data_IF_845240068996
#
_entry.id   IF_845240068996
#
_cell.length_a   1.000
_cell.length_b   1.000
_cell.length_c   1.000
_cell.angle_alpha   90.00
_cell.angle_beta   90.00
_cell.angle_gamma   90.00
#
_symmetry.space_group_name_H-M   'P 1'
#
loop_
_entity.id
_entity.type
_entity.pdbx_description
1 polymer ?
#
# COMPACT_ATOMS: atom_id res chain seq x y z
N UNK A 1 -30.33 -2.85 22.69
CA UNK A 1 -28.99 -2.30 22.41
C UNK A 1 -29.05 -2.08 21.03
N UNK A 2 -28.63 -1.42 20.64
CA UNK A 2 -28.60 -1.12 18.88
C UNK A 2 -27.04 -1.36 18.88
N UNK A 3 -26.78 -3.16 18.36
CA UNK A 3 -25.43 -3.37 17.65
C UNK A 3 -24.77 -1.85 16.96
N UNK A 4 -23.64 -1.48 17.02
CA UNK A 4 -22.84 -0.66 16.09
C UNK A 4 -22.40 -1.37 14.69
N UNK A 5 -23.21 -1.39 13.86
CA UNK A 5 -22.84 -1.77 12.50
C UNK A 5 -21.21 -1.51 12.15
N UNK A 6 -20.26 -2.18 12.84
CA UNK A 6 -18.88 -1.89 12.44
C UNK A 6 -18.45 -1.07 11.19
N UNK A 7 -17.82 -0.25 10.71
CA UNK A 7 -18.46 -0.33 9.32
C UNK A 7 -17.32 -1.09 8.42
N UNK A 8 -18.37 -1.71 7.40
CA UNK A 8 -17.41 -3.03 6.79
C UNK A 8 -16.06 -2.30 6.07
N UNK A 9 -15.30 -3.43 5.67
CA UNK A 9 -13.97 -3.13 5.51
C UNK A 9 -14.34 -3.31 4.11
N UNK A 10 -14.05 -2.01 2.80
CA UNK A 10 -14.40 -1.61 1.90
C UNK A 10 -12.49 -1.56 1.53
N UNK A 11 -12.36 -2.94 0.47
CA UNK A 11 -11.28 -2.87 -0.17
C UNK A 11 -10.65 -1.66 -1.25
N UNK A 12 -9.25 -1.01 -0.68
CA UNK A 12 -8.95 -0.29 -1.67
C UNK A 12 -9.12 -0.50 -3.28
N UNK A 13 -9.21 -0.13 -3.84
CA UNK A 13 -9.61 -0.50 -5.63
C UNK A 13 -8.20 -0.58 -6.02
N UNK A 14 -7.29 -1.63 -6.83
CA UNK A 14 -6.50 -2.11 -7.38
C UNK A 14 -6.21 -0.61 -8.54
N UNK A 15 -7.60 0.00 -8.72
CA UNK A 15 -7.31 0.70 -9.99
C UNK A 15 -7.69 2.69 -9.99
N UNK A 16 -7.30 3.70 -9.60
CA UNK A 16 -7.87 4.48 -9.13
C UNK A 16 -8.60 5.55 -10.36
N UNK A 17 -9.75 5.78 -10.40
CA UNK A 17 -9.62 7.06 -11.38
C UNK A 17 -8.99 8.35 -11.31
N UNK A 18 -9.22 9.48 -11.84
CA UNK A 18 -8.42 10.59 -11.84
C UNK A 18 -9.41 10.99 -10.52
N UNK A 19 -10.41 11.11 -9.98
CA UNK A 19 -11.05 12.01 -8.57
C UNK A 19 -10.31 11.03 -7.82
N UNK A 20 -10.17 9.71 -7.07
CA UNK A 20 -9.52 8.83 -6.35
C UNK A 20 -8.05 9.32 -6.15
N UNK A 21 -7.43 9.32 -6.93
CA UNK A 21 -5.95 9.81 -7.28
C UNK A 21 -5.98 11.11 -6.57
N UNK A 22 -6.80 12.21 -6.86
CA UNK A 22 -6.52 13.30 -6.64
C UNK A 22 -7.19 13.77 -5.41
N UNK A 23 -7.77 13.18 -4.84
CA UNK A 23 -8.26 13.09 -3.60
C UNK A 23 -7.23 12.31 -2.92
N UNK A 24 -6.62 11.24 -3.06
CA UNK A 24 -5.28 11.18 -2.28
C UNK A 24 -4.23 11.65 -2.07
N UNK A 25 -4.35 12.54 -3.06
CA UNK A 25 -3.03 14.03 -3.84
C UNK A 25 -3.63 15.10 -3.07
N UNK A 26 -4.65 14.83 -2.30
CA UNK A 26 -5.46 15.93 -1.50
C UNK A 26 -5.49 17.12 -2.65
N UNK A 27 -5.96 16.91 -3.69
CA UNK A 27 -5.94 18.39 -4.93
C UNK A 27 -7.11 18.28 -5.65
N UNK A 28 -7.28 18.56 -6.58
CA UNK A 28 -8.42 18.83 -8.28
C UNK A 28 -7.68 17.58 -8.97
N UNK A 29 -8.18 17.54 -9.56
CA UNK A 29 -7.74 16.66 -10.91
C UNK A 29 -7.57 17.22 -12.06
N UNK A 30 -7.46 18.21 -12.42
CA UNK A 30 -7.10 19.48 -13.35
C UNK A 30 -5.81 19.56 -12.26
N UNK A 31 -5.39 19.85 -11.42
CA UNK A 31 -4.54 20.41 -10.46
C UNK A 31 -3.30 18.77 -10.46
N UNK A 32 -3.70 17.44 -10.17
CA UNK A 32 -3.11 16.35 -10.15
C UNK A 32 -2.65 16.51 -11.31
N UNK A 33 -3.56 16.52 -12.79
CA UNK A 33 -2.98 16.00 -14.10
C UNK A 33 -1.55 17.02 -13.90
N UNK A 34 -1.73 18.68 -14.11
CA UNK A 34 -0.69 19.57 -13.96
C UNK A 34 0.77 19.14 -12.47
N UNK A 35 0.33 18.55 -11.62
CA UNK A 35 1.35 18.31 -10.97
C UNK A 35 2.31 16.76 -11.47
N UNK A 36 1.44 16.41 -11.74
CA UNK A 36 1.84 14.42 -11.95
C UNK A 36 2.70 14.84 -13.60
N UNK A 37 2.36 15.19 -14.05
CA UNK A 37 3.14 15.72 -15.85
C UNK A 37 4.60 16.31 -15.61
N UNK A 38 4.81 16.92 -14.33
CA UNK A 38 6.41 17.04 -13.61
C UNK A 38 6.96 16.55 -13.20
N UNK A 39 6.57 15.34 -12.91
CA UNK A 39 6.57 14.22 -12.43
C UNK A 39 7.77 13.32 -13.30
N UNK A 40 9.03 13.08 -13.04
CA UNK A 40 9.92 12.22 -13.74
C UNK A 40 9.30 10.49 -13.27
N UNK A 41 9.46 9.63 -14.55
CA UNK A 41 9.20 8.74 -13.77
C UNK A 41 7.97 7.96 -13.20
N UNK A 42 7.02 8.97 -12.94
CA UNK A 42 5.42 8.61 -12.43
C UNK A 42 4.58 7.63 -13.50
N UNK A 43 4.13 6.81 -12.73
CA UNK A 43 3.40 5.58 -13.43
C UNK A 43 2.40 6.11 -14.29
N UNK A 44 2.38 5.29 -15.48
CA UNK A 44 1.20 5.99 -16.51
C UNK A 44 -0.03 5.76 -16.47
N UNK A 45 -1.26 6.24 -17.09
CA UNK A 45 -2.35 5.83 -16.74
C UNK A 45 -3.24 4.68 -17.57
N UNK A 46 -3.04 3.35 -17.50
CA UNK A 46 -4.27 2.30 -18.28
C UNK A 46 -5.44 3.13 -18.46
N UNK A 47 -5.51 2.64 -19.94
CA UNK A 47 -6.56 3.37 -20.37
C UNK A 47 -7.59 2.81 -20.38
N UNK A 48 -7.97 1.80 -20.04
CA UNK A 48 -9.08 0.48 -19.45
C UNK A 48 -9.27 0.72 -18.50
N UNK A 49 -8.03 0.95 -17.31
CA UNK A 49 -8.32 0.53 -15.97
C UNK A 49 -8.14 1.69 -14.93
N UNK A 50 -7.27 2.92 -15.49
CA UNK A 50 -7.33 4.03 -14.89
C UNK A 50 -5.68 3.97 -14.04
N UNK A 51 -5.39 4.56 -12.74
CA UNK A 51 -4.20 4.42 -12.48
C UNK A 51 -3.91 2.96 -11.25
N UNK A 52 -2.92 2.66 -11.49
CA UNK A 52 -2.46 1.82 -10.82
C UNK A 52 -1.99 2.15 -9.64
N UNK A 53 -3.02 1.40 -8.25
CA UNK A 53 -2.69 2.03 -6.92
C UNK A 53 -0.84 1.79 -6.46
N UNK A 54 -1.10 0.47 -6.49
CA UNK A 54 0.50 -0.05 -5.75
C UNK A 54 1.70 0.62 -7.11
N UNK A 55 1.19 0.82 -7.94
CA UNK A 55 2.74 1.38 -8.52
C UNK A 55 2.92 2.86 -8.50
N UNK A 56 1.31 3.50 -8.32
CA UNK A 56 1.52 5.23 -7.56
C UNK A 56 2.05 5.38 -6.34
N UNK A 57 2.14 4.36 -4.99
CA UNK A 57 2.37 4.20 -4.13
C UNK A 57 3.64 3.90 -3.97
N UNK A 58 4.25 2.93 -5.19
CA UNK A 58 5.56 2.88 -4.89
C UNK A 58 6.30 3.34 -5.68
N UNK A 59 6.05 4.77 -6.39
CA UNK A 59 6.60 5.86 -6.48
C UNK A 59 7.10 6.66 -5.44
N UNK A 60 5.60 6.95 -5.02
CA UNK A 60 6.11 7.82 -3.67
C UNK A 60 6.82 7.50 -2.41
N UNK A 61 6.95 5.96 -2.55
CA UNK A 61 7.70 5.96 -1.15
C UNK A 61 9.23 5.36 -2.02
N UNK A 62 9.50 5.52 -2.74
CA UNK A 62 10.67 5.08 -3.64
C UNK A 62 11.33 6.61 -3.48
N UNK A 63 10.49 8.01 -3.85
CA UNK A 63 10.73 9.27 -4.16
C UNK A 63 11.01 9.65 -2.37
N UNK A 64 10.31 9.04 -1.55
CA UNK A 64 9.84 9.17 -0.16
C UNK A 64 11.57 9.29 0.67
N UNK A 65 12.19 8.14 0.01
CA UNK A 65 13.22 6.95 0.69
C UNK A 65 12.94 6.08 1.81
N UNK A 66 11.11 5.83 1.59
CA UNK A 66 10.40 4.89 2.27
C UNK A 66 10.85 3.76 1.46
N UNK A 67 12.10 3.09 1.41
CA UNK A 67 11.99 1.76 0.52
C UNK A 67 11.51 0.75 1.21
N UNK A 68 11.33 -0.26 0.73
CA UNK A 68 10.47 -1.18 1.67
C UNK A 68 11.36 -2.16 2.17
N UNK A 69 12.74 -1.62 2.39
CA UNK A 69 13.90 -2.61 3.46
C UNK A 69 13.26 -1.75 4.64
N UNK A 70 12.94 -0.78 5.02
CA UNK A 70 12.95 -0.33 6.28
C UNK A 70 11.20 -0.49 6.70
N UNK A 71 10.16 -0.55 5.79
CA UNK A 71 9.05 -0.84 6.56
C UNK A 71 8.64 -2.63 6.48
N UNK A 72 9.65 -3.57 6.05
CA UNK A 72 9.49 -4.61 5.98
C UNK A 72 10.27 -5.65 7.22
N UNK A 73 10.92 -4.65 8.01
CA UNK A 73 11.97 -5.05 9.25
C UNK A 73 11.05 -5.23 9.92
N UNK A 74 9.77 -4.37 10.04
CA UNK A 74 9.19 -4.29 11.38
C UNK A 74 7.99 -5.60 11.29
N UNK A 75 7.84 -6.59 10.54
CA UNK A 75 7.08 -7.54 10.18
C UNK A 75 8.38 -8.83 9.77
N UNK A 76 9.15 -8.68 9.88
CA UNK A 76 10.13 -9.73 9.40
C UNK A 76 10.56 -10.16 10.87
N UNK A 77 10.11 -9.71 12.15
CA UNK A 77 10.35 -10.38 13.64
C UNK A 77 8.89 -11.25 13.65
N UNK A 78 7.64 -11.14 12.52
CA UNK A 78 6.82 -11.63 13.17
C UNK A 78 6.55 -12.90 12.04
N UNK A 79 7.46 -13.22 10.84
CA UNK A 79 7.59 -14.35 10.00
C UNK A 79 9.13 -14.80 10.05
N UNK A 80 9.15 -15.51 11.19
CA UNK A 80 10.23 -16.45 11.03
C UNK A 80 10.06 -17.80 11.14
N UNK A 81 8.97 -17.68 9.78
CA UNK A 81 8.05 -18.90 9.00
C UNK A 81 9.52 -20.29 9.19
N UNK A 82 10.36 -19.88 9.66
CA UNK A 82 11.22 -20.83 10.07
C UNK A 82 11.62 -21.36 11.39
N UNK A 83 11.44 -20.75 12.22
CA UNK A 83 11.07 -20.60 13.89
C UNK A 83 9.89 -21.58 14.02
N UNK A 84 9.32 -21.88 13.01
CA UNK A 84 7.29 -22.48 12.94
C UNK A 84 7.89 -23.81 12.43
N UNK A 85 8.29 -23.82 11.48
CA UNK A 85 8.95 -25.14 10.73
C UNK A 85 10.05 -25.94 11.26
N UNK A 86 10.74 -25.25 11.83
CA UNK A 86 12.19 -26.33 12.42
C UNK A 86 12.33 -25.65 13.58
N UNK A 87 11.00 -26.54 14.50
CA UNK A 87 10.87 -26.88 15.38
C UNK A 87 12.33 -27.77 16.49
N UNK A 88 13.12 -26.71 17.36
CA UNK A 88 14.49 -26.93 17.76
C UNK A 88 14.07 -26.10 19.33
N UNK A 89 12.97 -26.61 20.17
CA UNK A 89 13.38 -26.95 21.61
C UNK A 89 11.89 -26.48 22.07
N UNK A 90 10.78 -27.65 21.92
CA UNK A 90 10.18 -28.01 23.02
C UNK A 90 11.02 -28.83 24.16
N UNK A 91 11.05 -28.11 25.28
CA UNK A 91 11.67 -29.20 26.24
C UNK A 91 10.42 -29.52 26.77
N UNK A 92 10.69 -31.25 26.69
CA UNK A 92 9.91 -32.00 27.31
C UNK A 92 9.72 -31.86 28.73
N UNK A 93 8.74 -30.93 28.96
CA UNK A 93 8.38 -30.91 30.61
C UNK A 93 8.06 -32.61 30.72
N UNK A 94 8.63 -32.42 31.83
CA UNK A 94 8.31 -33.66 33.24
C UNK A 94 7.50 -34.05 33.46
#
# INVERSE_FOLDING_TARGET
MTTKKLPGFVPDPRYWTDWQLACRLGCTPQTMHRKIGKLDGFPKKDPEFGWDSIAVEAYFNRRSGLTLQAATNENIAAETWDDLLNGSNQSAIR
#
